data_IF_670773512919
#
_entry.id   IF_670773512919
#
_cell.length_a   1.000
_cell.length_b   1.000
_cell.length_c   1.000
_cell.angle_alpha   90.00
_cell.angle_beta   90.00
_cell.angle_gamma   90.00
#
_symmetry.space_group_name_H-M   'P 1'
#
loop_
_entity.id
_entity.type
_entity.pdbx_description
1 polymer ?
#
# COMPACT_ATOMS: atom_id res chain seq x y z
N UNK A 1 -8.57 -17.19 -22.60
CA UNK A 1 -7.47 -17.10 -23.33
C UNK A 1 -6.28 -17.54 -22.33
N UNK A 2 -5.60 -18.42 -22.43
CA UNK A 2 -4.39 -18.54 -21.27
C UNK A 2 -3.62 -17.99 -21.56
N UNK A 3 -2.65 -16.91 -20.87
CA UNK A 3 -0.92 -16.79 -21.83
C UNK A 3 -0.22 -17.47 -21.13
N UNK A 4 0.48 -18.52 -22.25
CA UNK A 4 1.32 -19.43 -22.37
C UNK A 4 2.53 -19.62 -20.91
N UNK A 5 2.30 -19.32 -19.92
CA UNK A 5 3.07 -19.44 -18.64
C UNK A 5 2.76 -19.98 -16.93
N UNK A 6 1.02 -20.51 -17.55
CA UNK A 6 0.19 -20.32 -16.16
C UNK A 6 0.42 -18.76 -15.31
N UNK A 7 0.46 -17.97 -15.98
CA UNK A 7 0.57 -16.39 -15.22
C UNK A 7 -1.21 -16.40 -15.23
N UNK A 8 -1.80 -15.32 -14.55
CA UNK A 8 -3.12 -14.51 -14.44
C UNK A 8 -3.00 -13.45 -14.08
N UNK A 9 -3.64 -12.26 -14.05
CA UNK A 9 -4.54 -11.09 -13.74
C UNK A 9 -4.39 -11.27 -12.44
N UNK A 10 -3.37 -10.36 -11.75
CA UNK A 10 -3.66 -9.95 -10.28
C UNK A 10 -5.27 -9.37 -9.84
N UNK A 11 -6.06 -10.64 -9.25
CA UNK A 11 -7.39 -10.30 -8.80
C UNK A 11 -7.56 -9.48 -8.18
N UNK A 12 -7.09 -9.42 -6.67
CA UNK A 12 -7.07 -8.34 -5.84
C UNK A 12 -5.75 -7.26 -5.64
N UNK A 13 -5.55 -6.97 -6.57
CA UNK A 13 -5.47 -5.12 -7.06
C UNK A 13 -6.09 -4.37 -6.76
N UNK A 14 -5.79 -3.65 -5.48
CA UNK A 14 -6.64 -2.45 -5.62
C UNK A 14 -5.90 -0.74 -5.51
N UNK A 15 -4.79 -1.00 -5.71
CA UNK A 15 -3.91 0.16 -6.01
C UNK A 15 -3.07 -0.18 -6.90
N UNK A 16 -2.07 1.23 -7.07
CA UNK A 16 -1.40 1.21 -8.40
C UNK A 16 -1.91 1.54 -9.72
N UNK A 17 -1.31 1.19 -11.02
CA UNK A 17 -1.96 0.95 -12.90
C UNK A 17 -2.56 -0.15 -12.32
N UNK A 18 -4.06 -0.61 -12.68
CA UNK A 18 -4.88 -1.37 -12.97
C UNK A 18 -4.37 -2.26 -14.19
N UNK A 19 -4.34 -3.79 -14.32
CA UNK A 19 -3.94 -4.33 -15.28
C UNK A 19 -5.04 -4.51 -16.22
N UNK A 20 -4.39 -4.03 -17.48
CA UNK A 20 -5.36 -3.97 -18.68
C UNK A 20 -4.84 -5.15 -19.11
N UNK A 21 -6.12 -6.30 -20.18
CA UNK A 21 -5.96 -7.38 -20.72
C UNK A 21 -4.87 -7.42 -21.90
N UNK A 22 -4.86 -5.77 -22.69
CA UNK A 22 -3.61 -5.66 -23.63
C UNK A 22 -2.21 -5.51 -23.52
N UNK A 23 -2.11 -4.87 -21.76
CA UNK A 23 -1.07 -4.32 -21.17
C UNK A 23 -0.91 -4.94 -19.72
N UNK A 24 -0.41 -5.92 -19.17
CA UNK A 24 -0.67 -6.59 -17.28
C UNK A 24 0.35 -5.79 -16.81
N UNK A 25 -0.14 -5.15 -15.95
CA UNK A 25 1.03 -4.35 -15.09
C UNK A 25 0.72 -4.85 -13.58
N UNK A 26 0.15 -6.22 -13.53
CA UNK A 26 1.04 -7.14 -12.44
C UNK A 26 0.03 -8.14 -12.92
N UNK A 27 0.90 -9.20 -12.36
CA UNK A 27 0.82 -10.76 -13.09
C UNK A 27 0.47 -11.85 -11.34
N UNK A 28 -0.39 -12.66 -11.55
CA UNK A 28 0.28 -13.89 -10.67
C UNK A 28 0.20 -15.39 -10.75
N UNK A 29 1.10 -16.22 -10.38
CA UNK A 29 1.16 -17.77 -10.69
C UNK A 29 0.23 -18.43 -9.28
N UNK A 30 0.04 -19.72 -9.91
CA UNK A 30 -0.44 -20.68 -8.85
C UNK A 30 0.63 -20.89 -7.71
N UNK A 31 1.63 -21.25 -7.81
CA UNK A 31 2.54 -20.92 -6.83
C UNK A 31 3.06 -20.27 -5.39
N UNK A 32 1.80 -18.77 -5.65
CA UNK A 32 2.01 -17.74 -4.79
C UNK A 32 3.01 -16.91 -5.12
N UNK A 33 3.27 -16.19 -6.58
CA UNK A 33 4.61 -15.32 -6.68
C UNK A 33 3.94 -14.53 -7.32
N UNK A 34 3.33 -13.43 -6.98
CA UNK A 34 3.36 -11.54 -7.94
C UNK A 34 4.67 -11.19 -8.23
N UNK A 35 3.87 -10.62 -9.78
CA UNK A 35 4.69 -10.22 -10.67
C UNK A 35 5.01 -8.69 -10.96
N UNK A 36 5.60 -7.92 -10.73
CA UNK A 36 5.09 -6.32 -10.87
C UNK A 36 6.21 -5.81 -11.69
N UNK A 37 6.02 -5.04 -12.91
CA UNK A 37 6.57 -4.90 -14.10
C UNK A 37 7.95 -3.83 -13.43
N UNK A 38 9.10 -4.50 -13.48
CA UNK A 38 10.04 -3.71 -13.22
C UNK A 38 10.77 -2.15 -13.56
N UNK A 39 10.46 -1.10 -13.10
CA UNK A 39 10.91 -0.12 -13.33
C UNK A 39 12.46 0.00 -12.66
N UNK A 40 12.87 0.24 -13.88
CA UNK A 40 14.49 0.68 -13.65
C UNK A 40 14.60 1.61 -12.97
N UNK A 41 14.42 1.28 -11.44
CA UNK A 41 14.78 2.61 -10.40
C UNK A 41 16.24 2.70 -9.60
N UNK A 42 16.78 2.99 -10.10
CA UNK A 42 18.40 4.13 -9.50
C UNK A 42 18.53 2.93 -8.48
N UNK A 43 18.99 1.92 -8.89
CA UNK A 43 20.14 0.61 -8.15
C UNK A 43 19.67 0.16 -7.24
N UNK A 44 18.14 -0.03 -6.87
CA UNK A 44 17.16 -1.36 -6.54
C UNK A 44 17.38 -2.40 -7.02
N UNK A 45 17.55 -3.00 -7.95
CA UNK A 45 17.85 -3.84 -8.84
C UNK A 45 18.70 -4.96 -7.35
N UNK A 46 19.66 -4.43 -6.47
CA UNK A 46 20.32 -4.91 -5.35
C UNK A 46 19.34 -5.78 -4.57
N UNK A 47 18.54 -4.94 -4.15
CA UNK A 47 17.19 -5.09 -3.55
C UNK A 47 15.87 -5.75 -3.80
N UNK A 48 15.55 -6.43 -5.33
CA UNK A 48 14.84 -6.86 -6.21
C UNK A 48 15.55 -8.26 -6.07
N UNK A 49 14.82 -9.34 -4.98
CA UNK A 49 14.72 -10.61 -4.57
C UNK A 49 14.90 -11.48 -5.53
N UNK A 50 14.31 -11.19 -6.76
CA UNK A 50 13.94 -12.02 -8.24
C UNK A 50 13.79 -11.39 -9.66
N UNK A 51 13.94 -11.51 -10.33
CA UNK A 51 13.86 -11.06 -11.60
C UNK A 51 13.19 -12.27 -12.70
N UNK A 52 12.19 -12.06 -13.21
CA UNK A 52 11.76 -13.26 -14.35
C UNK A 52 11.44 -11.83 -15.76
N UNK A 53 11.61 -12.79 -17.00
CA UNK A 53 10.70 -11.92 -18.29
C UNK A 53 9.60 -12.71 -18.42
N UNK A 54 8.54 -11.85 -18.81
CA UNK A 54 7.49 -12.96 -19.24
C UNK A 54 6.90 -11.55 -20.65
N UNK A 55 6.66 -12.27 -21.90
CA UNK A 55 6.63 -12.01 -23.45
C UNK A 55 7.46 -10.54 -23.24
N UNK A 56 8.66 -10.75 -23.22
CA UNK A 56 9.96 -9.80 -23.43
C UNK A 56 9.73 -8.11 -22.85
N UNK A 57 8.73 -8.62 -21.41
CA UNK A 57 8.74 -7.34 -20.23
C UNK A 57 9.54 -8.06 -19.28
N UNK A 58 10.23 -7.10 -17.79
CA UNK A 58 11.21 -7.83 -17.36
C UNK A 58 10.41 -6.97 -16.10
N UNK A 59 10.39 -8.25 -15.38
CA UNK A 59 8.87 -8.51 -13.95
C UNK A 59 9.64 -8.17 -12.61
N UNK A 60 9.87 -7.92 -11.31
CA UNK A 60 9.77 -7.94 -10.08
C UNK A 60 9.33 -9.34 -9.59
N UNK A 61 10.08 -10.54 -9.23
CA UNK A 61 8.62 -11.65 -8.28
C UNK A 61 8.72 -11.72 -6.72
N UNK A 62 7.57 -11.38 -6.39
CA UNK A 62 7.99 -11.56 -4.91
C UNK A 62 6.75 -12.73 -4.49
N UNK A 63 6.40 -12.81 -3.28
CA UNK A 63 5.38 -13.44 -2.70
C UNK A 63 4.41 -12.97 -3.27
N UNK A 64 3.22 -13.46 -3.55
CA UNK A 64 1.67 -13.12 -3.94
C UNK A 64 1.11 -13.05 -1.90
N UNK A 65 1.09 -12.40 -1.39
CA UNK A 65 0.18 -12.28 -0.02
C UNK A 65 -0.64 -12.60 0.25
N UNK A 66 -1.45 -12.49 -0.40
CA UNK A 66 -3.52 -12.36 -0.70
C UNK A 66 -3.40 -14.38 -1.19
N UNK A 67 -2.46 -15.24 -1.82
CA UNK A 67 -2.50 -16.30 -1.91
C UNK A 67 -3.12 -17.71 -1.25
N UNK A 68 -2.62 -17.31 0.10
CA UNK A 68 -3.70 -18.23 1.02
C UNK A 68 -4.87 -17.97 1.39
N UNK A 69 -5.26 -16.65 1.60
CA UNK A 69 -6.55 -16.76 0.93
C UNK A 69 -7.41 -16.95 0.16
N UNK A 70 -8.88 -17.31 1.11
CA UNK A 70 -9.94 -17.39 0.17
C UNK A 70 -10.81 -16.01 -0.29
N UNK A 71 -10.76 -15.47 0.49
CA UNK A 71 -11.80 -13.63 -0.05
C UNK A 71 -10.87 -13.25 1.01
N UNK A 72 -9.46 -12.77 0.78
CA UNK A 72 -8.79 -11.74 0.88
C UNK A 72 -9.17 -9.98 1.48
N UNK A 73 -9.46 -9.27 2.40
CA UNK A 73 -9.52 -8.45 2.23
C UNK A 73 -7.97 -7.48 2.44
N UNK A 74 -7.97 -6.57 1.44
CA UNK A 74 -6.66 -5.57 1.31
C UNK A 74 -7.40 -4.31 0.79
N UNK A 75 -6.34 -3.40 2.01
CA UNK A 75 -6.04 -2.08 2.09
C UNK A 75 -5.20 -1.58 1.74
N UNK A 76 -5.32 -0.70 0.86
CA UNK A 76 -3.74 0.21 0.38
C UNK A 76 -3.76 1.30 0.98
N UNK A 77 -2.75 1.60 1.32
CA UNK A 77 -2.34 3.23 2.09
C UNK A 77 -0.87 3.71 2.08
N UNK A 78 -1.26 4.70 1.08
CA UNK A 78 0.13 5.67 0.61
C UNK A 78 0.79 6.55 1.99
N UNK A 79 2.02 6.56 2.14
CA UNK A 79 2.28 7.12 3.31
C UNK A 79 3.24 8.46 2.99
N UNK A 80 3.28 9.53 4.29
CA UNK A 80 4.16 10.67 3.97
C UNK A 80 3.37 11.94 4.04
N UNK A 81 3.41 12.84 4.58
CA UNK A 81 3.28 14.03 4.39
C UNK A 81 3.38 14.81 3.51
N UNK A 82 3.94 14.35 2.68
CA UNK A 82 4.64 14.97 1.53
C UNK A 82 5.03 14.11 0.30
N UNK A 83 4.82 14.14 -0.81
CA UNK A 83 5.09 13.09 -1.87
C UNK A 83 5.71 13.60 -3.28
N UNK A 84 6.77 15.04 -2.61
CA UNK A 84 7.50 15.23 -3.62
C UNK A 84 8.91 14.92 -3.14
N UNK A 85 9.68 14.67 -4.60
CA UNK A 85 11.31 15.28 -3.52
C UNK A 85 11.99 16.52 -3.79
N UNK A 86 12.87 16.53 -3.20
CA UNK A 86 13.37 18.23 -3.44
C UNK A 86 14.32 18.03 -4.71
N UNK A 87 14.67 17.27 -5.30
CA UNK A 87 15.41 17.59 -6.54
C UNK A 87 14.55 17.14 -7.79
N UNK A 88 12.92 17.15 -7.67
CA UNK A 88 11.67 17.03 -8.77
C UNK A 88 11.97 18.11 -9.40
N UNK A 89 11.54 18.51 -10.67
CA UNK A 89 11.16 19.78 -11.41
C UNK A 89 9.64 20.23 -10.90
N UNK A 90 9.72 21.27 -11.34
CA UNK A 90 8.71 22.86 -10.47
C UNK A 90 7.57 22.39 -10.75
N UNK A 91 7.30 21.76 -11.95
CA UNK A 91 5.61 21.30 -12.42
C UNK A 91 5.63 20.02 -11.32
N UNK A 92 6.20 19.07 -11.61
CA UNK A 92 5.94 17.97 -10.27
C UNK A 92 6.09 18.28 -9.21
N UNK A 93 6.93 18.81 -8.40
CA UNK A 93 6.41 19.46 -6.97
C UNK A 93 5.24 20.00 -7.03
N UNK A 94 4.81 20.61 -7.80
CA UNK A 94 3.28 21.28 -7.66
C UNK A 94 2.18 20.57 -8.17
N UNK A 95 2.36 19.62 -8.76
CA UNK A 95 1.95 18.34 -9.04
C UNK A 95 1.12 17.78 -7.72
N UNK A 96 2.68 17.39 -6.77
CA UNK A 96 2.22 16.64 -5.32
C UNK A 96 1.40 17.52 -4.64
N UNK A 97 1.84 18.51 -4.72
CA UNK A 97 1.77 19.77 -3.74
C UNK A 97 -0.09 19.57 -3.30
N UNK A 98 -0.31 19.94 -4.75
CA UNK A 98 -1.68 20.09 -5.37
C UNK A 98 -2.28 19.05 -4.37
N UNK A 99 -1.65 18.05 -4.77
CA UNK A 99 -2.73 16.24 -4.61
C UNK A 99 -2.53 16.17 -3.58
N UNK A 100 -1.64 16.36 -2.27
CA UNK A 100 -1.07 16.20 -1.26
C UNK A 100 -2.68 16.75 -0.43
N UNK A 101 -2.10 18.34 -0.60
CA UNK A 101 -3.54 19.43 -0.24
C UNK A 101 -4.47 19.09 -0.18
N UNK A 102 -5.28 18.51 -1.26
CA UNK A 102 -6.69 17.88 -1.74
C UNK A 102 -7.29 16.44 -1.01
N UNK A 103 -6.07 15.85 -0.16
CA UNK A 103 -6.36 14.53 0.44
C UNK A 103 -5.96 14.74 1.85
N UNK A 104 -6.64 13.57 2.39
CA UNK A 104 -5.92 13.24 3.60
C UNK A 104 -3.90 13.04 4.10
N UNK A 105 -3.01 13.10 2.78
CA UNK A 105 -2.29 13.19 2.44
C UNK A 105 -1.42 14.20 3.58
N UNK A 106 -2.12 15.56 3.51
CA UNK A 106 -1.32 16.93 4.25
C UNK A 106 -1.70 17.16 5.58
N UNK A 107 -2.83 16.37 6.00
CA UNK A 107 -3.39 16.22 7.65
C UNK A 107 -3.23 15.25 8.18
N UNK A 108 -3.14 13.84 7.79
CA UNK A 108 -2.72 12.67 8.25
C UNK A 108 -1.45 12.19 7.87
N UNK A 109 -0.55 12.44 6.67
CA UNK A 109 0.54 11.91 6.55
C UNK A 109 -0.26 10.88 5.75
N UNK A 110 -1.07 10.00 5.60
CA UNK A 110 -1.19 9.24 4.65
C UNK A 110 -2.46 9.39 3.80
N UNK A 111 -2.94 8.70 2.81
CA UNK A 111 -4.31 8.25 2.31
C UNK A 111 -4.70 6.84 2.04
N UNK A 112 -5.80 6.36 1.94
CA UNK A 112 -6.46 5.11 1.20
C UNK A 112 -6.17 5.19 -0.42
N UNK A 113 -5.87 4.62 -0.98
CA UNK A 113 -4.98 4.37 -2.62
C UNK A 113 -5.99 3.36 -2.88
N UNK A 114 -6.67 2.61 -2.15
CA UNK A 114 -7.53 1.11 -2.61
C UNK A 114 -8.08 0.28 -1.62
N UNK A 115 -9.13 -0.13 -1.77
CA UNK A 115 -9.89 -0.69 -0.48
C UNK A 115 -10.72 -2.08 -1.14
N UNK A 116 -10.37 -2.85 -0.87
CA UNK A 116 -11.40 -4.06 -0.65
C UNK A 116 -12.22 -4.85 0.01
N UNK A 117 -13.01 -5.34 0.62
CA UNK A 117 -13.34 -5.61 1.46
C UNK A 117 -14.38 -6.81 1.24
N UNK A 118 -14.38 -8.46 1.86
CA UNK A 118 -15.44 -9.13 1.76
C UNK A 118 -16.35 -9.34 3.11
N UNK A 119 -17.43 -9.10 2.68
CA UNK A 119 -18.34 -9.41 3.61
C UNK A 119 -19.13 -10.60 3.72
N UNK A 120 -18.15 -11.29 4.95
CA UNK A 120 -19.68 -12.94 4.95
C UNK A 120 -20.61 -12.92 5.04
N UNK A 121 -21.41 -12.04 5.86
CA UNK A 121 -22.89 -12.21 5.57
C UNK A 121 -23.79 -11.98 4.44
N UNK A 122 -23.34 -11.21 3.59
CA UNK A 122 -23.31 -10.54 2.19
C UNK A 122 -23.15 -11.81 1.40
N UNK A 123 -22.11 -12.24 1.86
CA UNK A 123 -21.47 -13.21 0.44
C UNK A 123 -20.46 -12.46 -0.65
N UNK A 124 -20.36 -11.27 -0.37
CA UNK A 124 -20.06 -10.00 -1.19
C UNK A 124 -18.79 -9.76 -1.39
N UNK A 125 -17.82 -9.09 -2.45
CA UNK A 125 -16.93 -8.54 -2.30
C UNK A 125 -16.83 -6.67 -2.32
N UNK A 126 -16.28 -6.07 -1.90
CA UNK A 126 -16.90 -4.56 -2.15
C UNK A 126 -15.66 -4.20 -2.42
N UNK A 127 -14.91 -3.09 -3.71
CA UNK A 127 -14.11 -2.38 -4.04
C UNK A 127 -14.28 -0.92 -4.30
N UNK A 128 -13.27 -0.36 -3.70
CA UNK A 128 -12.97 1.06 -3.55
C UNK A 128 -11.70 1.31 -4.32
N UNK A 129 -11.77 2.22 -5.27
CA UNK A 129 -10.36 2.77 -5.90
C UNK A 129 -10.11 3.70 -5.22
N UNK A 130 -8.87 4.26 -5.99
CA UNK A 130 -8.45 5.64 -5.61
C UNK A 130 -9.66 6.86 -5.99
N UNK A 131 -10.10 7.11 -6.65
CA UNK A 131 -11.28 8.42 -6.75
C UNK A 131 -12.11 8.16 -5.47
N UNK A 132 -12.73 7.22 -4.91
CA UNK A 132 -13.28 6.93 -3.50
C UNK A 132 -12.19 7.04 -2.52
N UNK A 133 -11.04 7.00 -2.70
CA UNK A 133 -9.97 7.40 -0.97
C UNK A 133 -9.57 8.76 -1.18
N UNK A 134 -9.97 9.38 -2.60
CA UNK A 134 -9.48 10.68 -2.53
C UNK A 134 -10.91 11.48 -1.74
N UNK A 135 -12.07 11.11 -1.71
CA UNK A 135 -13.10 11.75 -0.64
C UNK A 135 -12.81 11.57 0.47
N UNK A 136 -12.26 10.94 0.73
CA UNK A 136 -11.94 10.83 2.34
C UNK A 136 -11.13 12.01 3.31
N UNK A 137 -12.04 12.24 4.02
CA UNK A 137 -11.56 13.51 4.91
C UNK A 137 -11.02 13.16 6.38
N UNK A 138 -10.48 13.85 7.10
CA UNK A 138 -9.68 13.22 8.51
C UNK A 138 -10.98 12.84 9.32
N UNK A 139 -11.94 13.72 8.89
CA UNK A 139 -13.45 13.53 9.63
C UNK A 139 -13.91 11.43 9.13
N UNK A 140 -13.91 11.40 7.90
CA UNK A 140 -14.48 10.03 7.39
C UNK A 140 -13.36 9.13 7.76
N UNK A 141 -12.27 9.27 7.90
CA UNK A 141 -11.53 8.19 7.49
C UNK A 141 -11.76 7.13 8.22
N UNK A 142 -11.96 7.45 9.74
CA UNK A 142 -11.86 6.41 10.81
C UNK A 142 -13.53 5.38 10.07
N UNK A 143 -14.38 5.90 9.38
CA UNK A 143 -15.39 4.92 8.45
C UNK A 143 -14.46 4.05 7.68
N UNK A 144 -13.92 4.17 6.82
CA UNK A 144 -12.81 3.43 5.99
C UNK A 144 -12.17 2.65 6.63
N UNK A 145 -11.59 2.46 7.85
CA UNK A 145 -10.88 1.93 8.82
C UNK A 145 -11.89 0.70 9.61
N UNK A 146 -12.96 1.38 9.94
CA UNK A 146 -13.73 0.05 10.60
C UNK A 146 -14.44 -0.55 9.24
N UNK A 147 -14.98 0.31 7.77
CA UNK A 147 -15.46 -0.88 6.95
C UNK A 147 -14.11 -1.66 6.79
N UNK A 148 -13.09 -2.18 6.67
CA UNK A 148 -12.12 -2.67 6.46
C UNK A 148 -12.17 -3.99 7.48
N UNK A 149 -12.17 -4.00 8.92
CA UNK A 149 -11.41 -4.17 9.86
C UNK A 149 -12.88 -5.39 10.32
N UNK A 150 -14.04 -4.75 9.28
CA UNK A 150 -15.28 -5.22 10.35
C UNK A 150 -15.65 -6.33 8.59
N UNK A 151 -15.68 -7.21 8.81
CA UNK A 151 -16.46 -8.45 7.85
C UNK A 151 -17.56 -9.10 8.27
N UNK A 152 -18.54 -8.86 9.32
CA UNK A 152 -19.17 -9.85 10.03
C UNK A 152 -18.64 -11.09 10.82
N UNK A 153 -17.21 -11.49 10.56
CA UNK A 153 -16.49 -12.23 11.48
C UNK A 153 -15.82 -11.89 12.22
N UNK A 154 -14.93 -10.83 12.24
CA UNK A 154 -13.96 -10.15 12.72
C UNK A 154 -14.38 -8.40 12.98
N UNK A 155 -14.29 -7.80 14.15
CA UNK A 155 -14.36 -6.47 14.41
C UNK A 155 -13.19 -5.60 14.46
N UNK A 156 -13.52 -4.41 14.23
CA UNK A 156 -12.39 -3.37 14.61
C UNK A 156 -11.23 -3.78 15.23
N UNK A 157 -12.29 -3.59 16.60
CA UNK A 157 -11.41 -4.05 18.15
C UNK A 157 -10.85 -4.95 18.29
N UNK A 158 -10.80 -6.45 17.33
CA UNK A 158 -10.29 -7.78 17.39
C UNK A 158 -8.83 -7.46 16.23
N UNK A 159 -9.40 -6.87 14.96
CA UNK A 159 -8.31 -6.49 13.65
C UNK A 159 -7.23 -5.26 14.14
N UNK A 160 -7.46 -4.50 14.80
CA UNK A 160 -6.91 -3.56 15.19
C UNK A 160 -6.08 -3.60 17.06
N UNK A 161 -6.45 -4.55 17.28
CA UNK A 161 -6.09 -4.63 18.91
C UNK A 161 -4.17 -4.72 18.78
N UNK A 162 -4.02 -4.19 19.65
CA UNK A 162 -2.32 -4.22 19.96
C UNK A 162 -1.73 -5.50 19.78
N UNK A 163 -2.21 -6.38 20.36
CA UNK A 163 -1.75 -7.82 19.97
C UNK A 163 -2.03 -8.50 18.75
N UNK A 164 -2.60 -7.66 17.94
CA UNK A 164 -3.07 -8.20 16.21
C UNK A 164 -2.00 -8.42 15.11
N UNK A 165 -1.70 -9.19 14.63
CA UNK A 165 -0.46 -9.03 13.88
C UNK A 165 -0.20 -8.42 13.05
N UNK A 166 -1.35 -7.64 12.71
CA UNK A 166 -1.11 -6.04 11.88
C UNK A 166 -0.74 -5.02 12.50
N UNK A 167 -1.15 -5.10 13.53
CA UNK A 167 -0.12 -3.62 14.33
C UNK A 167 0.88 -4.33 15.00
N UNK A 168 1.20 -5.49 15.44
CA UNK A 168 2.60 -6.17 15.63
C UNK A 168 3.63 -5.36 14.78
N UNK A 169 3.24 -5.78 13.49
CA UNK A 169 4.25 -5.62 12.29
C UNK A 169 4.08 -4.29 12.02
N UNK A 170 3.30 -3.36 12.20
CA UNK A 170 3.70 -1.55 12.09
C UNK A 170 3.99 -1.42 13.23
N UNK A 171 3.95 -2.03 14.55
CA UNK A 171 5.19 -0.78 15.21
C UNK A 171 6.60 -1.76 15.36
N UNK A 172 6.51 -2.92 14.75
CA UNK A 172 7.90 -3.16 14.09
C UNK A 172 8.81 -2.19 13.16
N UNK A 173 8.06 -2.18 12.55
CA UNK A 173 8.20 -0.95 11.33
C UNK A 173 8.74 0.31 11.47
N UNK A 174 7.72 0.54 12.85
CA UNK A 174 7.98 2.22 13.14
C UNK A 174 9.18 2.18 14.33
N UNK A 175 9.62 1.16 15.03
CA UNK A 175 10.83 1.13 15.44
C UNK A 175 12.04 0.79 14.17
N UNK A 176 12.02 -0.11 13.51
CA UNK A 176 12.98 0.33 11.89
C UNK A 176 13.00 1.40 11.23
N UNK A 177 11.88 2.15 11.55
CA UNK A 177 12.04 3.79 10.83
C UNK A 177 12.67 4.87 11.59
N UNK A 178 12.67 4.79 12.81
CA UNK A 178 13.14 4.95 14.22
C UNK A 178 14.98 5.23 13.76
N UNK A 179 15.19 3.38 13.22
CA UNK A 179 16.67 3.56 13.52
C UNK A 179 17.59 3.77 11.87
N UNK A 180 16.91 3.28 11.31
CA UNK A 180 17.21 3.25 9.73
C UNK A 180 17.78 4.86 9.64
N UNK A 181 18.86 4.45 9.13
CA UNK A 181 19.05 6.25 8.23
C UNK A 181 19.41 5.78 6.82
N UNK A 182 19.15 4.87 6.27
CA UNK A 182 19.85 4.40 4.77
C UNK A 182 18.69 5.38 3.95
N UNK A 183 17.62 4.90 3.55
CA UNK A 183 16.37 5.44 2.80
C UNK A 183 15.39 6.75 3.02
N UNK A 184 15.33 7.17 2.32
CA UNK A 184 13.93 8.23 2.65
C UNK A 184 13.13 8.13 1.58
N UNK A 185 11.44 8.00 1.48
CA UNK A 185 10.45 7.36 1.10
C UNK A 185 9.44 8.27 0.83
N UNK A 186 9.04 8.46 -0.58
CA UNK A 186 8.10 9.13 -0.84
C UNK A 186 6.97 8.39 -1.77
N UNK A 187 5.83 8.84 -1.42
CA UNK A 187 4.85 8.11 -2.62
C UNK A 187 4.76 6.39 -1.94
N UNK A 188 5.52 5.74 -1.15
CA UNK A 188 5.25 4.60 -0.44
C UNK A 188 4.22 4.29 0.02
N UNK A 189 4.29 3.19 -0.68
CA UNK A 189 3.09 1.82 -0.31
C UNK A 189 4.55 0.91 0.42
N UNK A 190 3.76 0.26 1.24
CA UNK A 190 4.62 -0.66 2.04
C UNK A 190 5.02 -1.88 1.62
N UNK A 191 4.54 -2.04 0.22
CA UNK A 191 4.92 -3.11 -0.51
C UNK A 191 5.31 -2.61 -2.21
N UNK A 192 5.67 -1.35 -2.22
CA UNK A 192 5.69 -0.35 -3.37
C UNK A 192 7.09 0.65 -2.88
N UNK A 193 8.17 -0.01 -3.42
CA UNK A 193 9.42 0.42 -3.47
C UNK A 193 9.98 1.73 -4.38
N UNK A 194 8.57 2.21 -5.48
CA UNK A 194 9.37 2.64 -6.75
C UNK A 194 9.88 4.68 -6.56
N UNK A 195 9.46 4.72 -5.35
CA UNK A 195 9.69 5.64 -4.29
C UNK A 195 11.22 6.22 -3.68
N UNK A 196 11.23 5.26 -3.35
CA UNK A 196 12.70 4.95 -2.13
C UNK A 196 14.17 5.43 -2.78
N UNK A 197 14.74 6.23 -1.77
CA UNK A 197 15.85 6.71 -2.34
C UNK A 197 16.92 6.87 -1.34
N UNK A 198 18.12 6.62 -1.49
CA UNK A 198 18.81 6.85 -0.42
C UNK A 198 18.87 8.30 0.52
N UNK A 199 19.08 8.11 1.97
CA UNK A 199 19.15 9.32 2.58
C UNK A 199 20.22 10.06 2.73
N UNK A 200 20.24 11.23 3.38
CA UNK A 200 21.85 12.00 3.83
C UNK A 200 21.76 11.39 5.57
N UNK A 201 21.97 9.82 5.82
CA UNK A 201 21.97 9.04 6.81
C UNK A 201 21.06 10.16 8.09
N UNK A 202 19.82 10.35 8.34
CA UNK A 202 18.69 11.08 8.38
C UNK A 202 17.55 10.22 8.48
N UNK A 203 16.99 9.77 9.96
CA UNK A 203 15.43 9.21 10.02
C UNK A 203 14.71 9.78 8.80
N UNK A 204 13.92 8.84 8.22
CA UNK A 204 12.84 9.95 7.57
C UNK A 204 11.36 9.91 8.14
N UNK A 205 11.59 11.60 8.96
CA UNK A 205 10.63 11.75 9.06
C UNK A 205 9.17 12.19 8.35
N UNK A 206 9.27 11.99 7.11
CA UNK A 206 8.16 11.73 6.15
C UNK A 206 6.80 11.37 6.61
N UNK A 207 7.57 9.84 6.37
CA UNK A 207 6.78 8.72 6.79
C UNK A 207 6.72 7.97 8.14
N UNK A 208 7.92 8.40 9.08
CA UNK A 208 7.80 8.02 10.41
C UNK A 208 6.73 8.81 11.10
N UNK A 209 6.44 10.07 11.43
CA UNK A 209 4.69 10.54 11.48
C UNK A 209 4.54 10.64 11.02
N UNK A 210 4.10 9.72 9.50
CA UNK A 210 2.66 8.94 9.31
C UNK A 210 1.97 7.91 9.90
N UNK A 211 3.11 6.91 9.90
CA UNK A 211 3.04 5.90 10.43
C UNK A 211 2.35 5.93 12.39
N UNK A 212 2.97 7.13 12.87
CA UNK A 212 2.74 7.34 14.31
C UNK A 212 1.11 7.97 14.39
N UNK A 213 0.90 8.44 13.27
CA UNK A 213 -0.81 9.00 13.00
C UNK A 213 -1.57 7.84 12.58
N UNK A 214 -1.18 7.01 11.44
CA UNK A 214 -1.70 5.77 11.50
C UNK A 214 -1.71 5.03 12.68
N UNK A 215 -1.47 4.57 13.60
CA UNK A 215 -1.29 3.93 14.80
C UNK A 215 -2.22 4.32 15.62
N UNK A 216 -2.06 5.62 15.86
CA UNK A 216 -2.66 6.52 17.12
C UNK A 216 -4.27 6.71 16.59
N UNK A 217 -4.73 6.67 15.11
CA UNK A 217 -5.72 6.35 14.52
C UNK A 217 -6.70 5.01 14.90
N UNK A 218 -5.81 3.94 14.28
CA UNK A 218 -6.17 2.19 14.56
C UNK A 218 -6.12 2.04 16.15
N UNK A 219 -5.81 2.66 17.02
CA UNK A 219 -5.91 2.75 18.56
C UNK A 219 -7.07 2.95 19.36
N UNK A 220 -7.23 4.33 18.37
CA UNK A 220 -8.35 4.50 18.73
C UNK A 220 -10.05 3.70 18.42
N UNK A 221 -9.96 3.65 16.74
CA UNK A 221 -10.44 2.64 16.37
C UNK A 221 -10.37 1.03 17.00
N UNK A 222 -9.83 0.36 17.68
CA UNK A 222 -9.51 -0.76 18.55
C UNK A 222 -10.05 -0.59 19.94
N UNK A 223 -10.14 0.83 20.81
CA UNK A 223 -10.98 0.73 21.77
C UNK A 223 -12.43 1.30 21.71
N UNK A 224 -12.98 1.10 20.51
CA UNK A 224 -14.21 1.52 20.25
C UNK A 224 -14.92 -0.02 20.64
N UNK A 225 -15.64 -0.07 21.49
CA UNK A 225 -16.70 -1.71 21.35
C UNK A 225 -17.86 -1.42 20.63
#
# INVERSE_FOLDING_TARGET
MSTDHGLRLCEHQVGGHMTKESKPDTLVDDAGRFYKPYQDLMGLRAFVPRMSEVAGRQYCVMEDVCHAYLQPCVLDVKMGFVTKYAWATDAYREKCRVKDQATTQSSMGFRISGLQVYRQQEGEMKKMGRSWGKTLTQDTLHQAFTLFADNGALTPGQVWAPSSPAIVRLQQLLAWLEQQTSFCFFQVHFIDFAHTFPTPRTPDLNVLTALQSLLALLAKLSDQR
#
